data_IF_152568245250
#
_entry.id   IF_152568245250
#
_cell.length_a   1.000
_cell.length_b   1.000
_cell.length_c   1.000
_cell.angle_alpha   90.00
_cell.angle_beta   90.00
_cell.angle_gamma   90.00
#
_symmetry.space_group_name_H-M   'P 1'
#
loop_
_entity.id
_entity.type
_entity.pdbx_description
1 polymer ?
#
# COMPACT_ATOMS: atom_id res chain seq x y z
N UNK A 1 -7.42 32.84 6.44
CA UNK A 1 -7.70 32.49 7.53
C UNK A 1 -6.54 31.82 8.19
N UNK A 2 -6.29 32.18 9.08
CA UNK A 2 -4.67 31.66 9.60
C UNK A 2 -4.88 30.75 11.09
N UNK A 3 -4.19 29.77 11.38
CA UNK A 3 -4.72 28.72 12.05
C UNK A 3 -3.26 28.21 12.61
N UNK A 4 -2.71 28.85 14.08
CA UNK A 4 -1.43 28.39 14.54
C UNK A 4 -1.38 26.81 14.89
N UNK A 5 -0.26 25.39 14.32
CA UNK A 5 -0.17 24.28 14.26
C UNK A 5 0.86 24.05 15.55
N UNK A 6 0.80 23.35 16.04
CA UNK A 6 2.06 22.69 16.90
C UNK A 6 2.19 21.04 16.14
N UNK A 7 3.42 21.13 16.28
CA UNK A 7 3.80 19.81 15.11
C UNK A 7 5.13 19.09 16.95
N UNK A 8 5.03 17.66 16.58
CA UNK A 8 6.31 17.06 17.42
C UNK A 8 7.34 17.24 16.63
N UNK A 9 8.65 17.14 17.49
CA UNK A 9 9.90 17.37 16.72
C UNK A 9 9.77 16.52 15.85
N UNK A 10 9.57 15.42 15.98
CA UNK A 10 9.54 14.05 15.02
C UNK A 10 8.95 14.19 13.95
N UNK A 11 8.41 15.15 14.00
CA UNK A 11 7.17 15.31 12.73
C UNK A 11 7.94 16.12 11.93
N UNK A 12 7.91 16.93 12.45
CA UNK A 12 9.22 18.43 12.18
C UNK A 12 10.28 17.65 11.14
N UNK A 13 11.12 16.72 12.00
CA UNK A 13 11.96 16.07 11.26
C UNK A 13 11.77 15.28 9.64
N UNK A 14 10.48 14.49 10.22
CA UNK A 14 9.96 13.80 9.11
C UNK A 14 9.77 14.67 7.64
N UNK A 15 8.89 15.76 7.90
CA UNK A 15 8.98 16.78 7.07
C UNK A 15 9.75 17.27 6.15
N UNK A 16 11.02 17.47 7.27
CA UNK A 16 12.09 18.14 6.69
C UNK A 16 13.23 17.67 5.76
N UNK A 17 12.73 16.16 6.30
CA UNK A 17 14.09 15.00 5.76
C UNK A 17 13.23 14.47 4.18
N UNK A 18 12.05 14.12 4.27
CA UNK A 18 11.19 13.82 3.35
C UNK A 18 10.71 14.57 2.34
N UNK A 19 9.68 13.71 1.29
CA UNK A 19 9.19 14.76 0.28
C UNK A 19 7.30 15.66 0.84
N UNK A 20 7.84 16.27 1.87
CA UNK A 20 7.27 17.41 2.54
C UNK A 20 5.78 17.11 3.33
N UNK A 21 5.08 15.90 3.28
CA UNK A 21 3.77 15.57 3.33
C UNK A 21 3.84 14.98 4.52
N UNK A 22 2.83 15.34 5.48
CA UNK A 22 2.65 14.39 6.53
C UNK A 22 1.19 14.47 6.43
N UNK A 23 0.18 13.02 6.78
CA UNK A 23 -1.41 12.90 7.11
C UNK A 23 -1.18 12.16 8.27
N UNK A 24 -2.40 13.05 9.14
CA UNK A 24 -2.59 12.95 10.46
C UNK A 24 -3.82 13.82 10.82
N UNK A 25 -4.28 13.71 12.37
CA UNK A 25 -5.54 14.78 12.66
C UNK A 25 -4.80 15.59 13.74
N UNK A 26 -5.76 16.96 13.73
CA UNK A 26 -5.90 17.79 13.62
C UNK A 26 -6.27 18.46 14.87
N UNK A 27 -6.01 17.97 16.41
CA UNK A 27 -6.91 18.17 17.59
C UNK A 27 -6.53 20.11 17.79
N UNK A 28 -8.04 20.24 17.68
CA UNK A 28 -8.46 21.94 18.01
C UNK A 28 -8.21 22.24 19.44
N UNK A 29 -7.11 23.05 19.59
CA UNK A 29 -7.62 23.50 21.34
C UNK A 29 -8.18 25.15 21.13
N UNK A 30 -8.25 25.67 20.30
CA UNK A 30 -9.04 26.84 20.07
C UNK A 30 -9.61 26.79 18.51
N UNK A 31 -10.47 27.67 18.15
CA UNK A 31 -11.14 28.41 16.89
C UNK A 31 -9.59 28.32 15.83
N UNK A 32 -8.29 28.82 16.28
CA UNK A 32 -7.62 29.05 15.70
C UNK A 32 -5.91 28.51 16.06
N UNK A 33 -6.14 27.58 16.68
CA UNK A 33 -5.12 26.79 17.23
C UNK A 33 -4.91 25.10 17.74
N UNK A 34 -4.68 24.19 17.21
CA UNK A 34 -4.52 23.43 17.04
C UNK A 34 -2.81 22.23 17.57
N UNK A 35 -2.93 20.78 17.41
CA UNK A 35 -2.47 20.13 18.07
C UNK A 35 -2.37 19.25 16.66
N UNK A 36 -0.91 19.50 15.83
CA UNK A 36 -1.17 18.12 14.77
C UNK A 36 -0.40 16.21 15.22
N UNK A 37 -1.41 15.54 15.26
CA UNK A 37 -1.07 14.09 15.26
C UNK A 37 -0.55 13.34 13.91
N UNK A 38 0.25 12.96 13.77
CA UNK A 38 1.30 12.45 12.42
C UNK A 38 1.00 11.13 12.83
N UNK A 39 -0.13 10.71 11.45
CA UNK A 39 -0.15 9.03 11.78
C UNK A 39 1.01 8.32 11.50
N UNK A 40 1.08 7.28 12.54
CA UNK A 40 2.21 6.24 11.85
C UNK A 40 2.28 5.63 10.59
N UNK A 41 2.46 5.68 9.50
CA UNK A 41 2.69 5.77 8.08
C UNK A 41 3.61 3.92 8.17
N UNK A 42 3.12 2.72 8.74
CA UNK A 42 3.91 2.23 8.20
C UNK A 42 4.44 2.45 7.09
N UNK A 43 5.74 2.69 6.66
CA UNK A 43 6.52 2.94 5.50
C UNK A 43 5.97 1.84 4.37
N UNK A 44 5.64 1.93 2.74
CA UNK A 44 5.40 0.96 2.12
C UNK A 44 6.96 0.70 2.07
N UNK A 45 6.84 -0.72 2.73
CA UNK A 45 8.74 -1.31 2.83
C UNK A 45 8.72 -1.23 1.13
N UNK A 46 9.86 -0.93 1.25
CA UNK A 46 10.67 -0.77 0.13
C UNK A 46 11.04 -2.25 -0.69
N UNK A 47 10.85 -2.44 -1.62
CA UNK A 47 11.11 -3.98 -2.46
C UNK A 47 9.73 -4.85 -2.10
N UNK A 48 8.39 -4.49 -2.45
CA UNK A 48 7.77 -5.28 -2.73
C UNK A 48 7.49 -4.86 -4.26
N UNK A 49 7.44 -6.61 -5.16
CA UNK A 49 7.33 -6.48 -6.89
C UNK A 49 5.65 -6.95 -6.54
N UNK A 50 4.78 -6.05 -7.94
CA UNK A 50 3.70 -7.18 -7.83
C UNK A 50 3.34 -7.10 -9.30
N UNK A 51 2.45 -8.20 -10.08
CA UNK A 51 1.36 -7.78 -11.35
C UNK A 51 0.14 -7.76 -11.11
N UNK A 52 -0.54 -6.63 -11.66
CA UNK A 52 -1.86 -6.96 -11.85
C UNK A 52 -2.91 -8.28 -12.63
N UNK A 53 -3.71 -8.88 -12.40
CA UNK A 53 -3.94 -9.65 -13.06
C UNK A 53 -5.71 -9.54 -13.20
N UNK A 54 -6.16 -10.33 -14.23
CA UNK A 54 -7.46 -9.93 -14.65
C UNK A 54 -8.20 -9.81 -13.26
N UNK A 55 -8.70 -10.57 -12.77
CA UNK A 55 -9.45 -10.68 -11.66
C UNK A 55 -8.91 -10.19 -9.82
N UNK A 56 -6.87 -9.66 -10.41
CA UNK A 56 -6.81 -9.75 -8.73
C UNK A 56 -5.45 -8.89 -8.97
N UNK A 57 -4.40 -9.40 -8.20
CA UNK A 57 -3.08 -9.05 -7.87
C UNK A 57 -1.88 -10.26 -7.46
N UNK A 58 -1.01 -10.51 -8.01
CA UNK A 58 -0.14 -11.30 -7.41
C UNK A 58 0.86 -10.07 -6.37
N UNK A 59 1.52 -10.42 -5.63
CA UNK A 59 2.43 -9.69 -5.00
C UNK A 59 3.77 -10.32 -4.68
N UNK A 60 5.08 -10.03 -4.58
CA UNK A 60 6.02 -10.30 -3.71
C UNK A 60 6.48 -9.54 -2.43
N UNK A 61 6.86 -9.81 -1.21
CA UNK A 61 7.54 -9.18 -0.27
C UNK A 61 8.47 -9.91 -0.10
N UNK A 62 9.63 -8.99 0.97
CA UNK A 62 10.72 -9.54 1.40
C UNK A 62 10.27 -10.87 2.03
N UNK A 63 9.63 -11.39 2.52
CA UNK A 63 9.16 -12.85 3.24
C UNK A 63 8.21 -14.05 2.58
N UNK A 64 7.25 -13.03 1.96
CA UNK A 64 5.73 -13.93 1.65
C UNK A 64 5.57 -13.29 0.06
N UNK A 65 4.77 -14.41 -0.43
CA UNK A 65 4.74 -14.18 -1.23
C UNK A 65 2.65 -13.83 -1.66
N UNK A 66 2.17 -13.24 -2.22
CA UNK A 66 0.57 -13.15 -2.08
C UNK A 66 -0.16 -13.18 -3.45
N UNK A 67 -0.91 -14.12 -3.55
CA UNK A 67 -1.73 -13.78 -4.63
C UNK A 67 -3.19 -13.55 -4.06
N UNK A 68 -3.92 -12.26 -4.50
CA UNK A 68 -5.60 -11.87 -4.61
C UNK A 68 -6.06 -11.91 -5.59
N UNK A 69 -7.76 -12.85 -5.56
CA UNK A 69 -8.01 -12.67 -6.72
C UNK A 69 -9.86 -12.28 -6.10
N UNK A 70 -10.39 -11.81 -7.02
CA UNK A 70 -11.59 -10.95 -6.96
C UNK A 70 -12.36 -11.00 -7.79
N UNK A 71 -13.62 -12.23 -8.04
CA UNK A 71 -14.81 -11.75 -8.99
C UNK A 71 -15.68 -11.65 -8.80
N UNK A 72 -16.09 -10.59 -9.89
CA UNK A 72 -17.62 -10.21 -9.40
C UNK A 72 -18.58 -11.49 -9.65
N UNK A 73 -19.74 -11.44 -8.26
CA UNK A 73 -20.67 -12.33 -8.68
C UNK A 73 -21.84 -12.11 -9.64
N UNK A 74 -21.69 -11.22 -10.25
CA UNK A 74 -22.20 -10.90 -11.73
C UNK A 74 -21.47 -11.09 -13.19
N UNK A 75 -20.44 -11.24 -12.81
CA UNK A 75 -19.46 -12.22 -13.77
C UNK A 75 -19.85 -12.86 -14.43
N UNK A 76 -20.51 -13.26 -16.06
CA UNK A 76 -21.15 -14.21 -16.35
C UNK A 76 -20.24 -15.14 -17.33
N UNK A 77 -20.42 -16.39 -17.65
CA UNK A 77 -19.23 -17.14 -18.04
C UNK A 77 -17.89 -17.53 -17.09
N UNK A 78 -17.85 -16.89 -16.12
CA UNK A 78 -16.51 -17.07 -15.17
C UNK A 78 -16.93 -18.61 -14.08
N UNK A 79 -15.90 -19.24 -14.10
CA UNK A 79 -15.81 -20.84 -13.10
C UNK A 79 -14.76 -19.75 -12.49
N UNK A 80 -15.09 -19.98 -10.98
CA UNK A 80 -13.54 -19.92 -10.04
C UNK A 80 -12.99 -20.33 -9.86
N UNK A 81 -13.35 -21.64 -10.06
CA UNK A 81 -12.17 -22.85 -9.93
C UNK A 81 -11.09 -22.49 -11.26
N UNK A 82 -11.55 -22.43 -12.48
CA UNK A 82 -10.75 -21.85 -13.89
C UNK A 82 -9.57 -20.44 -13.71
N UNK A 83 -10.12 -19.47 -12.85
CA UNK A 83 -9.74 -18.34 -12.94
C UNK A 83 -8.51 -18.63 -11.75
N UNK A 84 -9.07 -19.08 -11.03
CA UNK A 84 -7.68 -19.49 -9.88
C UNK A 84 -6.53 -20.35 -10.29
N UNK A 85 -7.04 -21.26 -11.04
CA UNK A 85 -5.58 -21.76 -11.83
C UNK A 85 -5.02 -21.04 -12.69
N UNK A 86 -5.86 -20.20 -13.92
CA UNK A 86 -4.97 -19.82 -14.60
C UNK A 86 -4.24 -18.29 -13.91
N UNK A 87 -4.42 -17.73 -12.72
CA UNK A 87 -4.13 -16.78 -12.25
C UNK A 87 -2.93 -17.13 -11.75
N UNK A 88 -3.36 -18.33 -10.88
CA UNK A 88 -1.89 -18.80 -9.89
C UNK A 88 -0.96 -19.04 -10.64
N UNK A 89 -1.04 -20.02 -12.51
CA UNK A 89 0.37 -19.86 -13.23
C UNK A 89 0.96 -18.73 -13.48
N UNK A 90 0.09 -17.81 -13.88
CA UNK A 90 0.37 -16.38 -14.15
C UNK A 90 1.69 -15.63 -12.89
N UNK A 91 0.41 -16.09 -11.83
CA UNK A 91 1.45 -15.47 -10.55
C UNK A 91 2.68 -16.61 -9.90
N UNK A 92 2.80 -17.79 -10.40
CA UNK A 92 3.84 -18.16 -10.23
C UNK A 92 5.12 -17.91 -11.45
N UNK A 93 4.69 -17.29 -12.28
CA UNK A 93 5.66 -17.21 -13.89
C UNK A 93 6.34 -15.59 -13.25
N UNK A 94 5.59 -15.26 -12.14
CA UNK A 94 5.71 -13.80 -12.20
C UNK A 94 6.83 -13.92 -10.99
N UNK A 95 6.62 -14.57 -9.99
CA UNK A 95 7.34 -14.78 -8.84
C UNK A 95 9.03 -15.38 -9.19
N UNK A 96 8.73 -16.25 -10.25
CA UNK A 96 10.08 -17.01 -10.80
C UNK A 96 10.99 -15.86 -11.27
N UNK A 97 9.90 -15.39 -12.05
CA UNK A 97 10.69 -13.70 -12.72
C UNK A 97 11.44 -13.00 -11.88
N UNK A 98 10.68 -12.71 -11.00
CA UNK A 98 11.17 -11.93 -9.81
C UNK A 98 12.71 -12.43 -8.90
N UNK A 99 12.72 -13.92 -8.52
CA UNK A 99 13.53 -14.07 -8.22
C UNK A 99 14.79 -14.35 -8.95
N UNK A 100 14.97 -14.65 -9.94
CA UNK A 100 15.56 -15.11 -11.54
C UNK A 100 16.29 -13.50 -11.69
N UNK A 101 15.76 -12.34 -11.69
CA UNK A 101 15.63 -11.28 -12.17
C UNK A 101 17.06 -11.25 -11.11
N UNK A 102 17.00 -11.27 -9.24
CA UNK A 102 17.60 -10.75 -8.40
C UNK A 102 18.80 -11.69 -7.92
N UNK A 103 18.95 -13.03 -8.62
CA UNK A 103 20.31 -13.78 -8.92
C UNK A 103 21.19 -13.03 -10.18
#
# INVERSE_FOLDING_TARGET
MNVRIQLSDEAYKALMNGNGRLEGSLGLVSPTEGNFNAYRRNASKPGGKYIKLPHGRASVGDSHVRLTLRIALDETDITPADVLIDESRQASDFVDRVFDAEF
#
